data_IF_440992350873
#
_entry.id   IF_440992350873
#
_cell.length_a   1.000
_cell.length_b   1.000
_cell.length_c   1.000
_cell.angle_alpha   90.00
_cell.angle_beta   90.00
_cell.angle_gamma   90.00
#
_symmetry.space_group_name_H-M   'P 1'
#
loop_
_entity.id
_entity.type
_entity.pdbx_description
1 polymer ?
#
# COMPACT_ATOMS: atom_id res chain seq x y z
N UNK A 1 8.66 8.75 -22.03
CA UNK A 1 8.66 10.02 -20.95
C UNK A 1 7.97 11.33 -20.87
N UNK A 2 8.92 11.76 -21.71
CA UNK A 2 9.17 13.32 -21.85
C UNK A 2 7.86 13.56 -22.88
N UNK A 3 7.86 12.64 -24.05
CA UNK A 3 6.21 13.48 -24.63
C UNK A 3 4.78 13.24 -24.29
N UNK A 4 5.03 11.58 -23.33
CA UNK A 4 3.71 11.68 -22.78
C UNK A 4 3.77 12.57 -21.58
N UNK A 5 4.62 13.48 -20.84
CA UNK A 5 4.37 13.91 -19.94
C UNK A 5 3.75 15.56 -20.56
N UNK A 6 4.66 16.16 -21.57
CA UNK A 6 4.38 17.28 -21.83
C UNK A 6 2.89 17.25 -22.92
N UNK A 7 2.34 16.45 -23.50
CA UNK A 7 1.03 16.22 -24.29
C UNK A 7 -0.11 15.78 -23.35
N UNK A 8 0.10 15.46 -22.38
CA UNK A 8 -1.31 14.74 -21.85
C UNK A 8 -1.40 15.00 -20.31
N UNK A 9 0.07 16.15 -19.61
CA UNK A 9 -0.23 16.80 -18.46
C UNK A 9 -0.48 15.97 -17.50
N UNK A 10 0.56 14.93 -17.43
CA UNK A 10 0.43 14.27 -16.45
C UNK A 10 1.39 14.55 -14.97
N UNK A 11 0.76 14.25 -14.10
CA UNK A 11 1.01 14.65 -12.72
C UNK A 11 2.32 14.14 -11.89
N UNK A 12 2.94 13.24 -12.50
CA UNK A 12 3.76 12.01 -11.80
C UNK A 12 3.96 10.85 -12.73
N UNK A 13 4.75 10.15 -11.74
CA UNK A 13 4.91 8.64 -12.51
C UNK A 13 5.50 7.63 -11.74
N UNK A 14 4.87 6.96 -11.13
CA UNK A 14 5.35 5.96 -10.18
C UNK A 14 6.39 4.51 -11.21
N UNK A 15 7.92 4.56 -10.52
CA UNK A 15 8.18 3.64 -10.92
C UNK A 15 8.01 1.93 -10.52
N UNK A 16 8.06 1.40 -11.41
CA UNK A 16 8.33 -0.25 -11.35
C UNK A 16 9.73 -0.92 -10.82
N UNK A 17 9.46 -1.69 -9.94
CA UNK A 17 10.83 -2.35 -9.27
C UNK A 17 12.15 -1.13 -9.57
N UNK A 18 11.86 0.10 -8.56
CA UNK A 18 12.60 1.25 -9.10
C UNK A 18 14.08 1.35 -8.89
N UNK A 19 13.85 -0.02 -7.41
CA UNK A 19 15.47 -0.40 -6.65
C UNK A 19 16.44 -0.77 -8.35
N UNK A 20 15.95 -1.26 -9.08
CA UNK A 20 16.76 -1.52 -10.49
C UNK A 20 17.30 -0.72 -11.48
N UNK A 21 16.65 0.74 -11.37
CA UNK A 21 16.82 1.79 -11.54
C UNK A 21 18.34 2.31 -10.82
N UNK A 22 18.24 2.36 -9.38
CA UNK A 22 19.43 2.51 -8.62
C UNK A 22 20.53 1.69 -9.00
N UNK A 23 20.57 0.36 -9.67
CA UNK A 23 21.32 -0.71 -9.40
C UNK A 23 22.65 -0.16 -10.38
N UNK A 24 24.14 -0.27 -9.74
CA UNK A 24 25.37 -0.27 -10.52
C UNK A 24 26.09 -1.37 -10.16
N UNK A 25 26.12 -2.74 -11.29
CA UNK A 25 26.67 -3.89 -10.95
C UNK A 25 25.78 -4.29 -10.35
N UNK A 26 26.23 -5.03 -9.54
CA UNK A 26 25.01 -5.57 -8.63
C UNK A 26 24.44 -5.04 -7.18
N UNK A 27 24.92 -4.04 -7.18
CA UNK A 27 24.72 -3.11 -6.13
C UNK A 27 23.74 -2.18 -6.18
N UNK A 28 22.88 -1.80 -4.84
CA UNK A 28 21.95 -0.89 -5.00
C UNK A 28 22.63 0.74 -4.67
N UNK A 29 23.31 1.49 -5.68
CA UNK A 29 23.30 2.65 -5.58
C UNK A 29 22.85 3.63 -5.58
N UNK A 30 22.41 4.54 -4.20
CA UNK A 30 21.59 5.68 -4.02
C UNK A 30 21.74 6.83 -5.02
N UNK A 31 23.44 6.89 -5.22
CA UNK A 31 24.01 8.31 -6.35
C UNK A 31 24.00 7.53 -7.73
N UNK A 32 23.00 6.72 -8.39
CA UNK A 32 23.23 6.57 -9.83
C UNK A 32 22.67 7.76 -10.00
N UNK A 33 23.25 7.73 -11.42
CA UNK A 33 22.99 8.33 -12.60
C UNK A 33 21.58 8.40 -12.89
N UNK A 34 20.61 7.79 -12.69
CA UNK A 34 19.45 7.88 -12.95
C UNK A 34 18.94 9.12 -12.48
N UNK A 35 19.31 8.75 -10.68
CA UNK A 35 18.39 10.10 -9.93
C UNK A 35 19.24 11.20 -10.22
N UNK A 36 20.21 11.50 -10.38
CA UNK A 36 20.91 12.76 -11.21
C UNK A 36 20.22 13.51 -12.00
N UNK A 37 20.37 12.81 -12.98
CA UNK A 37 19.37 12.88 -14.45
C UNK A 37 17.90 13.53 -14.37
N UNK A 38 17.23 12.72 -13.48
CA UNK A 38 15.39 13.50 -12.73
C UNK A 38 15.87 14.26 -11.45
N UNK A 39 16.68 14.36 -10.98
CA UNK A 39 16.94 15.91 -10.17
C UNK A 39 17.04 17.03 -11.09
N UNK A 40 17.85 17.07 -12.27
CA UNK A 40 18.29 17.85 -12.84
C UNK A 40 17.63 18.56 -13.67
N UNK A 41 16.51 17.73 -14.35
CA UNK A 41 15.75 17.94 -15.29
C UNK A 41 14.41 18.93 -14.34
N UNK A 42 14.22 20.15 -15.48
CA UNK A 42 13.56 21.11 -14.96
C UNK A 42 11.91 21.16 -14.99
N UNK A 43 11.51 19.80 -15.41
CA UNK A 43 10.18 19.39 -15.70
C UNK A 43 9.86 18.40 -15.10
N UNK A 44 10.54 17.28 -14.89
CA UNK A 44 10.90 15.59 -14.26
C UNK A 44 10.94 16.39 -12.86
N UNK A 45 11.71 16.87 -12.51
CA UNK A 45 11.84 16.94 -10.85
C UNK A 45 10.46 17.71 -10.13
N UNK A 46 9.91 18.71 -11.17
CA UNK A 46 8.79 19.07 -10.01
C UNK A 46 7.35 18.59 -10.23
N UNK A 47 7.67 17.16 -10.77
CA UNK A 47 6.24 16.11 -10.98
C UNK A 47 6.61 15.18 -9.41
N UNK A 48 5.33 14.68 -9.39
CA UNK A 48 5.18 13.26 -8.55
C UNK A 48 6.30 12.24 -8.80
N UNK A 49 7.08 11.88 -8.00
CA UNK A 49 7.96 10.94 -8.60
C UNK A 49 7.78 9.88 -7.15
N UNK A 50 7.24 8.90 -7.25
CA UNK A 50 6.49 7.45 -6.49
C UNK A 50 7.47 6.03 -7.08
N UNK A 51 7.98 5.58 -6.03
CA UNK A 51 9.04 4.13 -5.93
C UNK A 51 8.50 3.26 -5.37
N UNK A 52 8.57 2.01 -6.19
CA UNK A 52 8.56 0.82 -5.48
C UNK A 52 9.47 0.27 -5.71
N UNK A 53 10.18 0.73 -3.76
CA UNK A 53 11.43 0.85 -3.74
C UNK A 53 11.97 -0.65 -3.63
N UNK A 54 11.85 -1.62 -4.12
CA UNK A 54 12.52 -3.36 -4.25
C UNK A 54 12.97 -3.07 -5.89
N UNK A 55 13.11 -4.41 -5.69
CA UNK A 55 13.60 -5.42 -6.77
C UNK A 55 13.91 -7.04 -6.12
N UNK A 56 14.11 -8.27 -6.99
CA UNK A 56 14.08 -9.47 -7.22
C UNK A 56 16.12 -10.00 -6.66
N UNK A 57 16.78 -8.84 -6.98
CA UNK A 57 17.60 -8.84 -6.48
C UNK A 57 18.52 -8.94 -5.58
N UNK A 58 19.44 -9.38 -4.59
CA UNK A 58 19.96 -9.20 -3.81
C UNK A 58 20.36 -7.68 -3.14
N UNK A 59 19.49 -7.29 -1.84
CA UNK A 59 19.51 -6.37 -1.05
C UNK A 59 18.92 -5.19 -1.63
N UNK A 60 17.87 -5.80 -2.72
CA UNK A 60 16.81 -5.29 -3.71
C UNK A 60 15.91 -4.52 -2.81
N UNK A 61 15.24 -4.39 -1.26
CA UNK A 61 14.80 -4.06 -1.06
C UNK A 61 14.96 -2.85 -0.62
N UNK A 62 14.55 -1.51 -0.41
CA UNK A 62 15.29 -0.02 -0.41
C UNK A 62 14.62 0.75 0.27
N UNK A 63 13.19 0.36 1.35
CA UNK A 63 12.43 1.14 1.43
C UNK A 63 12.99 2.09 2.73
N UNK A 64 12.91 3.55 2.50
CA UNK A 64 13.39 4.41 3.19
C UNK A 64 14.72 4.82 2.27
N UNK A 65 15.43 4.36 1.29
CA UNK A 65 16.51 4.64 0.63
C UNK A 65 16.45 5.39 -0.32
N UNK A 66 15.26 5.93 -1.32
CA UNK A 66 15.36 6.63 -2.37
C UNK A 66 15.52 7.96 -1.82
N UNK A 67 16.17 8.94 -3.09
CA UNK A 67 16.62 10.05 -2.68
C UNK A 67 15.09 11.09 -2.56
N UNK A 68 15.31 12.56 -1.21
CA UNK A 68 14.37 13.11 -0.55
C UNK A 68 12.92 13.87 -1.14
N UNK A 69 13.36 14.02 -2.79
CA UNK A 69 12.32 13.98 -3.80
C UNK A 69 10.86 13.66 -3.69
N UNK A 70 11.38 12.03 -3.81
CA UNK A 70 11.05 10.74 -4.19
C UNK A 70 9.80 10.43 -3.14
N UNK A 71 8.76 10.36 -3.28
CA UNK A 71 8.17 9.13 -2.17
C UNK A 71 7.80 7.88 -2.77
N UNK A 72 7.46 7.04 -1.74
CA UNK A 72 7.72 5.25 -1.95
C UNK A 72 6.78 4.60 -1.31
N UNK A 73 6.23 3.58 -2.38
CA UNK A 73 5.61 2.05 -1.56
C UNK A 73 5.72 2.07 -0.05
N UNK A 74 5.27 2.18 0.92
CA UNK A 74 5.70 1.68 2.46
C UNK A 74 4.92 0.24 2.10
N UNK A 75 6.26 -0.98 1.75
CA UNK A 75 5.73 -2.50 2.72
C UNK A 75 5.81 -2.72 3.58
N UNK A 76 6.81 -2.08 4.47
CA UNK A 76 6.58 -2.37 5.96
C UNK A 76 5.51 -1.90 6.55
N UNK A 77 4.57 -0.56 6.31
CA UNK A 77 3.64 -0.32 6.52
C UNK A 77 2.64 -1.22 6.42
N UNK A 78 2.29 -1.75 4.90
CA UNK A 78 1.41 -2.89 4.97
C UNK A 78 1.78 -4.61 5.75
N UNK A 79 2.98 -4.53 6.43
CA UNK A 79 2.63 -5.66 6.43
C UNK A 79 2.75 -5.69 8.08
N UNK A 80 3.39 -4.78 8.77
CA UNK A 80 3.22 -4.10 10.02
C UNK A 80 1.31 -4.24 10.26
N UNK A 81 0.85 -3.49 9.42
CA UNK A 81 -0.92 -3.15 9.31
C UNK A 81 -1.76 -4.32 9.54
N UNK A 82 -1.27 -5.87 8.30
CA UNK A 82 -1.76 -6.81 8.34
C UNK A 82 -1.02 -7.95 9.45
N UNK A 83 -0.19 -7.39 9.76
CA UNK A 83 -0.04 -8.59 10.98
C UNK A 83 -0.35 -8.37 12.56
N UNK A 84 -0.88 -6.39 12.84
CA UNK A 84 -1.75 -6.40 13.60
C UNK A 84 -2.66 -6.76 13.71
N UNK A 85 -3.83 -6.54 12.86
CA UNK A 85 -5.07 -6.94 12.77
C UNK A 85 -5.24 -8.63 12.71
N UNK A 86 -4.44 -9.06 12.27
CA UNK A 86 -4.28 -10.84 12.38
C UNK A 86 -4.07 -11.15 13.72
N UNK A 87 -3.48 -10.31 14.54
CA UNK A 87 -3.06 -10.50 16.37
C UNK A 87 -1.85 -11.20 16.50
N UNK A 88 -0.80 -10.64 15.15
CA UNK A 88 0.65 -11.34 15.33
C UNK A 88 1.08 -10.44 16.88
N UNK A 89 1.37 -11.31 17.94
CA UNK A 89 2.50 -10.78 18.72
C UNK A 89 3.80 -9.88 18.46
N UNK A 90 3.62 -9.06 19.19
CA UNK A 90 4.69 -7.58 19.42
C UNK A 90 4.86 -6.77 18.34
N UNK A 91 3.46 -6.50 17.73
CA UNK A 91 3.56 -5.77 16.93
C UNK A 91 2.95 -3.88 17.12
N UNK A 92 2.77 -4.21 18.35
CA UNK A 92 2.07 -2.51 18.46
C UNK A 92 3.46 -1.63 18.81
N UNK A 93 3.90 -1.60 18.83
CA UNK A 93 5.31 -0.47 18.77
C UNK A 93 6.00 -0.35 17.60
N UNK A 94 6.11 -1.13 16.68
CA UNK A 94 5.68 -0.79 14.92
C UNK A 94 4.71 -0.38 14.54
N UNK A 95 3.51 -0.67 14.62
CA UNK A 95 2.28 0.05 13.99
C UNK A 95 2.01 1.46 15.09
N UNK A 96 2.58 1.45 15.87
CA UNK A 96 2.35 2.79 16.91
C UNK A 96 3.02 3.76 15.29
N UNK A 97 4.97 3.44 15.40
CA UNK A 97 5.37 4.13 14.20
C UNK A 97 4.80 4.31 12.90
N UNK A 98 3.89 3.37 12.46
CA UNK A 98 3.89 3.39 11.24
C UNK A 98 2.48 4.25 10.95
N UNK A 99 1.65 4.29 12.26
CA UNK A 99 0.19 5.12 12.63
C UNK A 99 1.19 6.77 12.32
N UNK A 100 2.07 7.05 13.00
CA UNK A 100 2.71 8.51 13.52
C UNK A 100 3.66 8.52 11.93
N UNK A 101 3.96 7.91 10.61
CA UNK A 101 4.58 8.30 9.20
C UNK A 101 5.99 8.02 9.40
N UNK A 102 5.89 6.65 10.18
CA UNK A 102 7.02 5.90 10.02
C UNK A 102 8.73 6.66 9.67
N UNK A 103 8.69 7.32 11.02
CA UNK A 103 10.10 8.05 11.34
C UNK A 103 11.15 7.75 11.12
N UNK A 104 11.59 6.21 11.65
CA UNK A 104 12.58 5.38 11.33
C UNK A 104 13.11 5.31 10.28
N UNK A 105 12.18 5.16 9.30
CA UNK A 105 12.51 5.03 7.80
C UNK A 105 12.96 6.47 6.94
N UNK A 106 12.48 7.69 7.49
CA UNK A 106 12.38 8.71 6.92
C UNK A 106 12.84 9.88 7.61
N UNK A 107 12.98 10.04 8.34
CA UNK A 107 13.63 10.80 9.49
C UNK A 107 15.11 11.32 9.22
N UNK A 108 16.04 10.16 9.24
CA UNK A 108 17.02 9.98 8.97
C UNK A 108 18.10 11.03 7.78
N UNK A 109 16.78 10.98 6.79
CA UNK A 109 17.11 11.62 5.76
C UNK A 109 16.45 12.77 5.54
N UNK A 110 15.82 13.72 6.50
CA UNK A 110 15.11 14.91 6.25
C UNK A 110 13.55 14.72 5.69
N UNK A 111 13.28 13.59 5.19
CA UNK A 111 11.94 13.21 4.99
C UNK A 111 10.95 13.61 5.37
N UNK A 112 9.91 13.88 4.98
CA UNK A 112 8.71 13.98 5.42
C UNK A 112 7.78 12.93 5.46
N UNK A 113 6.50 12.88 6.22
CA UNK A 113 5.40 11.96 6.18
C UNK A 113 5.31 11.23 4.81
N UNK A 114 4.99 12.19 3.88
CA UNK A 114 4.56 12.55 2.64
C UNK A 114 5.26 11.26 1.45
N UNK A 115 6.65 10.98 2.17
CA UNK A 115 7.50 10.15 1.52
C UNK A 115 6.97 8.80 1.54
N UNK A 116 6.21 8.12 2.38
CA UNK A 116 5.27 7.32 2.78
C UNK A 116 4.37 7.17 1.99
N UNK A 117 3.67 6.58 1.01
CA UNK A 117 2.54 5.92 0.73
C UNK A 117 2.32 4.76 1.14
N UNK A 118 1.28 4.73 1.65
CA UNK A 118 0.76 3.82 2.95
C UNK A 118 -0.31 3.13 2.10
N UNK A 119 -0.29 1.91 2.11
CA UNK A 119 -1.32 1.07 1.67
C UNK A 119 -1.16 -0.38 2.92
N UNK A 120 -2.32 -1.36 1.75
CA UNK A 120 -2.91 -2.62 2.79
C UNK A 120 -2.90 -3.74 1.74
N UNK A 121 -3.23 -3.07 0.36
CA UNK A 121 -3.39 -3.68 -0.76
C UNK A 121 -2.82 -3.19 -1.51
N UNK A 122 -2.53 -3.92 -2.87
CA UNK A 122 -2.09 -3.27 -3.90
C UNK A 122 -2.24 -4.36 -5.64
N UNK A 123 -1.90 -3.75 -6.65
CA UNK A 123 -2.24 -4.36 -7.94
C UNK A 123 -1.97 -5.73 -7.90
N UNK A 124 -0.86 -6.07 -7.57
CA UNK A 124 -0.34 -7.47 -6.88
C UNK A 124 -0.78 -7.67 -5.23
N UNK A 125 -0.52 -9.09 -5.32
CA UNK A 125 -1.48 -9.35 -3.55
C UNK A 125 -3.18 -9.85 -3.77
N UNK A 126 -3.61 -10.17 -2.89
CA UNK A 126 -4.82 -9.90 -2.65
C UNK A 126 -5.81 -8.49 -2.37
N UNK A 127 -7.04 -8.65 -2.76
CA UNK A 127 -7.45 -7.69 -2.53
C UNK A 127 -7.95 -7.41 -1.20
N UNK A 128 -8.39 -6.22 -0.69
CA UNK A 128 -8.91 -6.10 0.63
C UNK A 128 -9.67 -7.12 1.50
N UNK A 129 -11.03 -7.61 0.50
CA UNK A 129 -11.83 -8.83 0.73
C UNK A 129 -11.27 -9.89 0.70
N UNK A 130 -10.56 -10.18 -0.13
CA UNK A 130 -9.69 -11.67 -0.19
C UNK A 130 -8.36 -11.63 0.91
N UNK A 131 -8.04 -10.78 1.32
CA UNK A 131 -7.21 -10.83 2.74
C UNK A 131 -8.27 -11.16 3.65
N UNK A 132 -9.16 -10.92 4.11
CA UNK A 132 -9.91 -11.21 5.06
C UNK A 132 -10.41 -12.69 4.90
N UNK A 133 -10.24 -13.20 3.38
CA UNK A 133 -11.02 -14.63 3.21
C UNK A 133 -10.39 -15.83 2.81
N UNK A 134 -9.42 -16.03 2.69
CA UNK A 134 -7.93 -16.64 2.05
C UNK A 134 -6.94 -16.35 3.10
N UNK A 135 -6.42 -17.67 3.51
CA UNK A 135 -5.57 -18.02 3.72
C UNK A 135 -4.15 -18.05 2.84
N UNK A 136 -5.25 -19.29 2.28
CA UNK A 136 -4.03 -19.68 0.46
C UNK A 136 -4.82 -18.59 -0.53
N UNK A 137 -3.14 -18.41 -1.52
CA UNK A 137 -3.88 -18.04 -2.65
C UNK A 137 -4.51 -19.14 -4.06
N UNK A 138 -4.84 -18.40 -4.68
CA UNK A 138 -5.96 -19.34 -5.61
C UNK A 138 -5.85 -19.58 -7.28
N UNK A 139 -4.45 -18.87 -7.28
CA UNK A 139 -4.11 -18.80 -9.02
C UNK A 139 -4.06 -19.89 -10.22
N UNK A 140 -4.88 -21.06 -9.88
CA UNK A 140 -5.08 -21.83 -10.34
C UNK A 140 -5.55 -21.38 -12.23
N UNK A 141 -6.33 -20.46 -12.38
CA UNK A 141 -6.70 -20.14 -13.69
C UNK A 141 -5.79 -19.29 -14.00
N UNK A 142 -4.90 -19.17 -13.96
CA UNK A 142 -3.64 -18.62 -14.27
C UNK A 142 -2.93 -19.17 -15.15
N UNK A 143 -3.02 -20.51 -15.27
CA UNK A 143 -2.28 -21.99 -15.96
C UNK A 143 -0.76 -22.00 -15.80
N UNK A 144 -0.65 -21.49 -14.27
CA UNK A 144 0.94 -21.77 -14.10
C UNK A 144 1.16 -22.71 -12.49
N UNK A 145 -0.05 -23.17 -12.27
CA UNK A 145 -0.16 -24.31 -10.95
C UNK A 145 -0.08 -24.17 -9.80
N UNK A 146 -0.66 -22.86 -9.43
CA UNK A 146 -0.78 -22.10 -8.55
C UNK A 146 1.00 -21.23 -7.51
N UNK A 147 1.86 -21.86 -8.66
CA UNK A 147 3.42 -21.27 -8.00
C UNK A 147 3.31 -20.09 -8.22
N UNK A 148 2.55 -18.97 -9.18
CA UNK A 148 3.02 -17.23 -9.00
C UNK A 148 2.30 -16.45 -8.10
N UNK A 149 2.50 -15.51 -7.95
CA UNK A 149 2.46 -14.51 -6.78
C UNK A 149 3.11 -14.96 -5.76
N UNK A 150 2.15 -14.01 -4.60
CA UNK A 150 3.10 -14.37 -2.75
C UNK A 150 2.11 -15.50 -2.28
N UNK A 151 3.46 -15.99 -1.87
CA UNK A 151 3.04 -17.11 -1.02
C UNK A 151 2.39 -17.14 0.73
N UNK A 152 3.41 -15.52 0.85
CA UNK A 152 3.02 -14.93 2.07
C UNK A 152 2.23 -13.81 1.75
N UNK A 153 1.10 -14.16 2.33
CA UNK A 153 0.24 -13.13 2.48
C UNK A 153 -0.15 -11.94 3.26
N UNK A 154 0.38 -12.38 4.94
CA UNK A 154 0.07 -11.57 5.69
C UNK A 154 -1.42 -11.79 5.75
N UNK A 155 -2.63 -12.33 5.52
CA UNK A 155 -3.89 -12.92 5.34
C UNK A 155 -4.03 -13.78 6.86
N UNK A 156 -5.99 -13.07 6.99
CA UNK A 156 -6.77 -14.07 7.84
C UNK A 156 -8.15 -14.35 7.13
N UNK A 157 -8.26 -15.73 6.71
CA UNK A 157 -9.56 -15.96 6.01
C UNK A 157 -10.78 -15.79 7.59
N UNK A 158 -10.34 -15.50 8.91
CA UNK A 158 -11.61 -14.78 9.84
C UNK A 158 -12.02 -16.35 10.39
N UNK A 159 -11.74 -17.81 10.05
CA UNK A 159 -12.46 -18.81 10.43
C UNK A 159 -12.68 -20.09 9.43
N UNK A 160 -12.94 -18.96 7.95
CA UNK A 160 -13.23 -20.20 7.04
C UNK A 160 -12.39 -19.65 5.87
N UNK A 161 -12.00 -20.26 4.96
CA UNK A 161 -11.63 -20.31 3.70
C UNK A 161 -12.94 -19.93 2.48
N UNK A 162 -12.57 -18.66 2.13
CA UNK A 162 -13.00 -18.31 1.06
C UNK A 162 -14.86 -17.98 1.39
N UNK A 163 -15.75 -18.16 0.25
CA UNK A 163 -17.15 -17.54 0.56
C UNK A 163 -17.74 -18.22 1.66
N UNK A 164 -18.68 -17.49 2.42
CA UNK A 164 -19.30 -18.27 3.36
C UNK A 164 -20.76 -17.84 3.73
N UNK A 165 -21.91 -18.40 4.36
CA UNK A 165 -22.90 -18.47 5.34
C UNK A 165 -22.99 -18.08 6.26
N UNK A 166 -21.88 -17.84 7.15
CA UNK A 166 -22.05 -18.12 8.70
C UNK A 166 -21.91 -16.60 8.75
N UNK A 167 -22.78 -15.99 9.34
CA UNK A 167 -22.87 -14.60 10.00
C UNK A 167 -21.66 -14.34 10.62
N UNK A 168 -21.38 -14.76 11.84
CA UNK A 168 -20.10 -13.84 12.73
C UNK A 168 -19.05 -13.90 11.96
N UNK A 169 -18.73 -15.20 10.77
CA UNK A 169 -17.47 -14.97 10.01
C UNK A 169 -17.92 -13.89 8.87
N UNK A 170 -18.94 -13.30 8.37
CA UNK A 170 -18.84 -12.17 7.19
C UNK A 170 -18.82 -10.72 8.25
N UNK A 171 -19.48 -11.03 9.03
CA UNK A 171 -19.44 -9.67 9.97
C UNK A 171 -17.89 -9.54 10.94
N UNK A 172 -17.26 -10.05 10.97
CA UNK A 172 -15.79 -10.39 11.15
C UNK A 172 -15.05 -9.66 9.84
N UNK A 173 -15.47 -10.25 8.84
CA UNK A 173 -14.43 -9.59 7.55
C UNK A 173 -15.03 -8.17 7.63
N UNK A 174 -16.00 -7.87 7.56
CA UNK A 174 -16.67 -6.65 7.56
C UNK A 174 -15.57 -5.56 8.58
N UNK A 175 -15.76 -5.89 9.67
CA UNK A 175 -15.36 -5.04 10.72
C UNK A 175 -13.40 -5.61 10.64
N UNK A 176 -13.03 -5.85 10.05
CA UNK A 176 -11.51 -6.44 9.75
C UNK A 176 -11.09 -5.21 8.41
N UNK A 177 -12.06 -5.03 7.24
CA UNK A 177 -11.62 -4.34 6.81
C UNK A 177 -12.30 -3.13 7.24
N UNK A 178 -12.94 -2.60 7.87
CA UNK A 178 -13.40 -1.65 8.15
C UNK A 178 -12.13 -0.81 9.18
N UNK A 179 -11.89 -1.72 9.61
CA UNK A 179 -10.30 -1.45 10.54
C UNK A 179 -8.81 -1.59 10.12
N UNK A 180 -8.97 -2.00 8.85
CA UNK A 180 -7.78 -1.64 8.28
C UNK A 180 -7.98 0.04 7.35
N UNK A 181 -9.22 -0.52 6.45
CA UNK A 181 -9.40 1.58 5.88
C UNK A 181 -9.12 2.63 7.18
N UNK A 182 -9.98 2.05 8.24
CA UNK A 182 -9.71 3.28 9.39
C UNK A 182 -8.57 3.55 9.49
N UNK A 183 -7.32 2.67 9.53
CA UNK A 183 -5.80 2.64 9.81
C UNK A 183 -5.22 3.30 8.96
N UNK A 184 -5.77 2.98 7.81
CA UNK A 184 -5.12 3.55 6.15
C UNK A 184 -5.04 5.45 6.23
N UNK A 185 -6.38 5.34 6.46
CA UNK A 185 -6.86 6.93 6.24
C UNK A 185 -6.98 7.85 7.59
N UNK A 186 -6.47 7.29 8.58
CA UNK A 186 -6.00 8.06 10.04
C UNK A 186 -4.57 8.02 10.05
N UNK A 187 -3.98 7.24 9.48
CA UNK A 187 -2.01 7.36 9.54
C UNK A 187 -1.80 8.67 8.67
N UNK A 188 -0.47 9.18 9.26
CA UNK A 188 0.02 9.67 8.37
C UNK A 188 0.85 9.51 7.66
N UNK A 189 1.07 9.96 5.92
CA UNK A 189 1.67 9.89 4.73
C UNK A 189 0.12 9.59 4.18
N UNK A 190 0.84 9.44 2.79
CA UNK A 190 0.07 9.49 1.47
C UNK A 190 -0.84 7.80 1.50
N UNK A 191 -2.14 8.07 2.25
CA UNK A 191 -2.66 6.53 1.63
C UNK A 191 -2.93 6.53 0.04
N UNK A 192 -2.95 4.97 -0.02
CA UNK A 192 -3.27 4.46 -1.24
C UNK A 192 -4.18 2.87 -0.92
N UNK A 193 -5.43 3.43 -1.79
CA UNK A 193 -6.73 2.58 -2.03
C UNK A 193 -6.17 1.57 -3.21
N UNK A 194 -6.18 0.50 -3.42
CA UNK A 194 -6.72 -0.63 -4.65
C UNK A 194 -7.87 -0.37 -4.74
N UNK A 195 -8.61 0.14 -6.37
CA UNK A 195 -9.58 0.41 -7.15
C UNK A 195 -10.68 -1.00 -6.75
N UNK A 196 -11.59 -1.12 -6.10
CA UNK A 196 -12.42 -1.61 -5.61
C UNK A 196 -12.52 -2.62 -4.23
N UNK A 197 -11.73 -2.43 -3.70
CA UNK A 197 -11.35 -2.67 -2.24
C UNK A 197 -12.89 -1.72 -1.55
N UNK A 198 -12.86 -0.20 -1.84
CA UNK A 198 -14.20 0.25 -1.17
C UNK A 198 -15.45 -0.24 -1.55
N UNK A 199 -15.40 -1.41 -2.48
CA UNK A 199 -17.02 -2.51 -2.57
C UNK A 199 -16.76 -3.27 -2.30
N UNK A 200 -15.71 -3.51 -1.83
CA UNK A 200 -14.98 -5.77 -1.17
C UNK A 200 -15.01 -6.36 -2.24
N UNK A 201 -14.15 -6.15 -3.52
CA UNK A 201 -13.83 -6.68 -4.46
C UNK A 201 -12.90 -7.71 -4.28
N UNK A 202 -13.20 -8.64 -4.96
CA UNK A 202 -12.90 -9.85 -4.65
C UNK A 202 -12.25 -10.56 -6.14
N UNK A 203 -11.16 -11.30 -6.10
CA UNK A 203 -10.54 -11.72 -7.11
C UNK A 203 -10.36 -13.44 -6.62
N UNK A 204 -11.54 -13.69 -5.56
CA UNK A 204 -11.71 -15.65 -5.47
C UNK A 204 -10.63 -16.50 -5.20
N UNK A 205 -9.56 -15.63 -4.60
CA UNK A 205 -8.48 -16.00 -3.82
C UNK A 205 -7.32 -16.17 -5.06
N UNK A 206 -7.69 -15.41 -6.12
CA UNK A 206 -6.51 -15.24 -6.86
C UNK A 206 -5.79 -13.74 -6.34
N UNK A 207 -4.19 -14.00 -6.21
CA UNK A 207 -3.40 -12.78 -5.58
C UNK A 207 -2.96 -12.52 -6.67
N UNK A 208 -3.07 -12.94 -7.89
CA UNK A 208 -1.85 -12.37 -8.93
C UNK A 208 -2.31 -12.40 -10.49
N UNK A 209 -3.82 -11.69 -10.62
CA UNK A 209 -4.79 -11.57 -11.73
C UNK A 209 -3.89 -10.73 -12.70
N UNK A 210 -2.98 -10.79 -13.11
CA UNK A 210 -2.46 -10.06 -14.22
C UNK A 210 -3.00 -10.52 -15.36
N UNK A 211 -3.03 -11.56 -15.56
CA UNK A 211 -3.68 -12.18 -16.86
C UNK A 211 -5.19 -12.63 -17.17
N UNK A 212 -5.71 -12.14 -15.98
CA UNK A 212 -7.50 -12.34 -16.23
C UNK A 212 -8.24 -11.04 -16.64
N UNK A 213 -8.70 -11.09 -17.77
CA UNK A 213 -9.70 -10.20 -18.38
C UNK A 213 -10.76 -11.20 -18.21
N UNK A 214 -11.53 -10.92 -16.93
CA UNK A 214 -12.79 -11.93 -17.07
C UNK A 214 -13.50 -11.82 -15.40
N UNK A 215 -14.27 -12.28 -15.10
CA UNK A 215 -15.14 -12.25 -13.78
C UNK A 215 -14.34 -11.98 -12.80
N UNK A 216 -13.02 -12.95 -12.62
CA UNK A 216 -11.83 -12.66 -11.63
C UNK A 216 -11.57 -11.43 -11.51
N UNK A 217 -11.20 -10.38 -12.33
CA UNK A 217 -10.37 -9.05 -12.07
C UNK A 217 -11.54 -8.41 -12.24
N UNK A 218 -12.78 -8.61 -12.97
CA UNK A 218 -13.83 -7.26 -12.93
C UNK A 218 -14.26 -6.70 -11.93
N UNK A 219 -14.55 -5.39 -11.28
CA UNK A 219 -15.10 -4.96 -10.23
C UNK A 219 -16.54 -5.25 -10.59
N UNK A 220 -17.86 -6.02 -9.74
CA UNK A 220 -18.96 -5.56 -10.01
C UNK A 220 -19.81 -4.14 -9.40
N UNK A 221 -20.23 -4.29 -10.53
CA UNK A 221 -20.69 -2.19 -9.68
C UNK A 221 -22.34 -2.99 -9.03
N UNK A 222 -22.78 -4.17 -9.36
CA UNK A 222 -24.26 -4.32 -8.44
C UNK A 222 -24.02 -4.98 -7.32
N UNK A 223 -23.88 -3.78 -6.00
CA UNK A 223 -23.46 -3.92 -5.33
C UNK A 223 -24.85 -4.04 -4.12
N UNK A 224 -24.33 -4.91 -3.86
CA UNK A 224 -25.11 -5.55 -2.32
C UNK A 224 -25.28 -4.06 -0.91
N UNK A 225 -26.10 -4.83 -0.16
CA UNK A 225 -26.08 -3.66 1.40
C UNK A 225 -24.63 -3.29 1.94
N UNK A 226 -24.25 -4.78 2.27
CA UNK A 226 -22.97 -5.12 2.85
C UNK A 226 -21.79 -4.11 2.01
N UNK A 227 -21.81 -4.00 0.84
CA UNK A 227 -20.90 -3.32 0.07
C UNK A 227 -21.08 -1.60 -0.08
N UNK A 228 -22.59 -1.75 -0.16
CA UNK A 228 -22.79 -0.04 0.02
C UNK A 228 -22.46 0.28 1.69
N UNK A 229 -22.84 0.06 2.33
CA UNK A 229 -22.03 0.09 4.02
C UNK A 229 -20.56 0.69 3.94
N UNK A 230 -20.02 -0.30 3.47
CA UNK A 230 -18.39 -0.28 3.02
C UNK A 230 -18.11 1.01 2.33
N UNK A 231 -18.33 1.12 1.25
CA UNK A 231 -18.13 2.14 0.45
C UNK A 231 -18.82 3.58 1.18
N UNK A 232 -20.03 3.67 1.68
CA UNK A 232 -19.83 5.12 2.44
C UNK A 232 -19.06 5.30 3.94
N UNK A 233 -18.94 4.32 4.66
CA UNK A 233 -17.33 4.44 5.66
C UNK A 233 -16.49 4.49 5.20
N UNK A 234 -15.52 3.96 4.00
CA UNK A 234 -14.49 4.51 3.66
C UNK A 234 -14.96 6.20 3.03
N UNK A 235 -15.78 6.46 2.07
CA UNK A 235 -16.30 7.57 1.97
C UNK A 235 -16.12 9.02 3.27
N UNK A 236 -16.87 8.58 4.35
CA UNK A 236 -17.04 9.23 5.40
C UNK A 236 -15.21 9.34 6.07
N UNK A 237 -14.30 8.39 6.13
CA UNK A 237 -13.46 8.46 6.13
C UNK A 237 -12.35 9.29 5.75
N UNK A 238 -12.77 9.23 4.40
CA UNK A 238 -11.91 10.56 3.40
C UNK A 238 -12.30 11.88 3.80
N UNK A 239 -13.37 12.53 3.88
CA UNK A 239 -14.22 13.32 3.71
C UNK A 239 -13.65 13.75 5.38
N UNK A 240 -13.48 13.09 6.37
CA UNK A 240 -12.87 13.04 8.06
C UNK A 240 -11.42 13.25 7.47
N UNK A 241 -10.76 12.86 6.39
CA UNK A 241 -9.16 13.02 6.56
C UNK A 241 -8.70 14.54 6.03
N UNK A 242 -9.66 14.95 4.65
CA UNK A 242 -9.54 16.26 4.54
C UNK A 242 -9.81 17.32 4.92
N UNK A 243 -10.89 17.45 6.10
CA UNK A 243 -11.43 17.78 6.83
C UNK A 243 -10.33 18.77 8.03
N UNK A 244 -9.92 17.30 8.39
CA UNK A 244 -8.58 17.41 9.60
C UNK A 244 -7.28 17.39 9.17
N UNK A 245 -6.62 18.59 9.02
CA UNK A 245 -5.30 18.75 8.71
C UNK A 245 -4.66 18.06 9.32
N UNK A 246 -4.71 17.69 10.67
CA UNK A 246 -3.94 16.93 11.47
C UNK A 246 -3.63 15.35 11.23
N UNK A 247 -4.68 15.18 10.77
CA UNK A 247 -4.22 14.30 9.90
C UNK A 247 -3.13 13.67 8.61
N UNK A 248 -3.05 14.46 8.05
CA UNK A 248 -1.90 14.68 6.72
C UNK A 248 -1.09 15.53 7.16
N UNK A 249 -0.26 15.93 8.00
CA UNK A 249 0.51 16.89 8.22
C UNK A 249 1.63 16.65 7.60
N UNK A 250 2.42 18.05 7.33
CA UNK A 250 3.92 17.80 6.43
C UNK A 250 5.20 17.81 7.51
N UNK A 251 4.36 17.55 8.57
CA UNK A 251 6.22 17.47 9.18
C UNK A 251 5.89 15.95 10.05
N UNK A 252 6.81 14.97 10.71
CA UNK A 252 7.06 13.96 11.48
C UNK A 252 6.26 14.54 12.84
N UNK A 253 5.67 13.40 13.35
CA UNK A 253 5.42 13.93 14.59
C UNK A 253 6.56 13.80 15.74
N UNK A 254 7.36 14.40 16.39
CA UNK A 254 8.33 14.55 17.42
C UNK A 254 7.29 14.20 19.09
N UNK A 255 7.87 12.92 19.50
CA UNK A 255 7.68 13.55 21.12
C UNK A 255 9.25 14.51 21.61
N UNK A 256 8.47 15.62 21.18
CA UNK A 256 10.22 16.31 22.21
C UNK A 256 9.18 16.16 23.74
N UNK A 257 10.31 15.93 24.26
CA UNK A 257 10.09 16.33 25.82
C UNK A 257 9.31 17.79 26.14
N UNK A 258 8.00 17.87 26.70
CA UNK A 258 7.43 19.10 27.35
C UNK A 258 8.56 19.99 27.84
N UNK A 259 8.77 21.30 27.44
CA UNK A 259 9.64 22.48 27.95
C UNK A 259 9.51 22.29 29.72
N UNK A 260 8.39 21.44 30.08
CA UNK A 260 8.22 21.26 31.34
C UNK A 260 8.23 20.19 32.22
N UNK A 261 8.82 19.19 31.98
CA UNK A 261 9.60 18.11 32.37
C UNK A 261 10.84 18.11 32.66
#
# INVERSE_FOLDING_TARGET
ASDVYKRQHIDGFRFDLAATLARQFQEVDKLSAFFDIVEQDPVISRVKLIAEPWDLGSGGYQVGGFPSSWSEWNGRYRDCVRDFWRSQPSTLPEFASRLMGSSDLYQVNGRRPVASVNFITAHDGFTMNDLVSYNEKHNEANGEGNRDGESNNRSWNCGVEGPTTIKDVNELRQQQMRNMFATLLLSQGIPMICGGDEVARTQQGNNNAYCQDNAISWTNWDLDEDQKDLLEFVSKLIHLRLEHPVLHRRCLLYTSPSPRD
#
